data_IF_693687447347
#
_entry.id   IF_693687447347
#
_cell.length_a   1.000
_cell.length_b   1.000
_cell.length_c   1.000
_cell.angle_alpha   90.00
_cell.angle_beta   90.00
_cell.angle_gamma   90.00
#
_symmetry.space_group_name_H-M   'P 1'
#
loop_
_entity.id
_entity.type
_entity.pdbx_description
1 polymer ?
#
# COMPACT_ATOMS: atom_id res chain seq x y z
N UNK A 1 7.16 -4.74 9.56
CA UNK A 1 7.20 -2.91 9.82
C UNK A 1 5.78 -2.78 8.86
N UNK A 2 5.20 -2.24 10.10
CA UNK A 2 3.37 -1.79 9.89
C UNK A 2 3.68 0.20 10.12
N UNK A 3 3.45 0.67 9.26
CA UNK A 3 3.16 2.18 9.22
C UNK A 3 2.01 2.12 9.17
N UNK A 4 0.99 2.77 10.25
CA UNK A 4 -0.54 3.32 10.51
C UNK A 4 -1.00 4.82 10.06
N UNK A 5 -1.96 5.46 9.22
CA UNK A 5 -2.03 6.57 9.08
C UNK A 5 -3.20 6.98 9.44
N UNK A 6 -3.87 8.56 10.04
CA UNK A 6 -4.91 8.55 10.26
C UNK A 6 -4.88 9.95 10.03
N UNK A 7 -6.40 10.71 9.57
CA UNK A 7 -6.77 11.48 9.14
C UNK A 7 -7.02 12.74 10.02
N UNK A 8 -6.20 13.73 9.71
CA UNK A 8 -6.10 15.36 10.41
C UNK A 8 -6.16 16.13 9.07
N UNK A 9 -7.31 17.55 9.91
CA UNK A 9 -7.66 18.15 8.69
C UNK A 9 -7.51 18.05 6.96
N UNK A 10 -8.02 16.84 6.75
CA UNK A 10 -8.11 15.90 5.08
C UNK A 10 -6.90 15.64 4.90
N UNK A 11 -5.59 15.35 6.07
CA UNK A 11 -4.22 15.24 5.46
C UNK A 11 -3.87 14.07 6.31
N UNK A 12 -2.98 13.42 5.63
CA UNK A 12 -2.59 11.38 6.31
C UNK A 12 -1.63 12.07 7.74
N UNK A 13 -1.69 11.55 8.40
CA UNK A 13 -0.79 11.97 9.60
C UNK A 13 -0.29 10.81 10.23
N UNK A 14 0.74 9.80 9.98
CA UNK A 14 1.23 8.80 10.46
C UNK A 14 1.25 8.90 12.48
N UNK A 15 0.74 7.22 12.32
CA UNK A 15 0.32 6.57 13.68
C UNK A 15 1.77 6.91 14.24
N UNK A 16 2.02 7.14 15.82
CA UNK A 16 3.05 6.65 16.29
C UNK A 16 2.94 5.30 17.04
N UNK A 17 4.30 4.48 17.02
CA UNK A 17 4.47 2.94 17.24
C UNK A 17 3.85 2.36 18.87
N UNK A 18 3.91 3.64 19.63
CA UNK A 18 3.52 3.43 21.05
C UNK A 18 2.56 3.35 21.73
N UNK A 19 1.56 3.47 20.51
CA UNK A 19 0.26 3.80 20.94
C UNK A 19 -0.98 2.70 20.08
N UNK A 20 -0.58 1.61 20.60
CA UNK A 20 -1.06 0.17 19.83
C UNK A 20 -2.90 -0.12 19.77
N UNK A 21 -3.44 1.47 20.58
CA UNK A 21 -4.94 1.02 20.72
C UNK A 21 -5.62 1.90 19.45
N UNK A 22 -4.26 2.46 18.55
CA UNK A 22 -4.76 3.63 17.64
C UNK A 22 -5.19 2.57 16.43
N UNK A 23 -4.20 2.07 15.69
CA UNK A 23 -4.70 1.03 14.30
C UNK A 23 -5.95 1.05 14.24
N UNK A 24 -6.79 1.14 15.28
CA UNK A 24 -8.43 1.29 14.76
C UNK A 24 -8.83 2.53 14.01
N UNK A 25 -7.98 3.75 14.21
CA UNK A 25 -8.35 5.15 13.64
C UNK A 25 -7.34 5.11 12.34
N UNK A 26 -6.63 4.24 12.07
CA UNK A 26 -5.95 4.02 10.56
C UNK A 26 -7.05 4.18 9.78
N UNK A 27 -6.61 4.92 8.13
CA UNK A 27 -7.32 4.82 7.17
C UNK A 27 -6.67 4.16 6.37
N UNK A 28 -5.31 4.47 6.14
CA UNK A 28 -4.44 3.42 5.44
C UNK A 28 -3.37 2.45 6.62
N UNK A 29 -2.81 1.44 6.30
CA UNK A 29 -2.04 0.47 6.97
C UNK A 29 -1.13 0.22 5.82
N UNK A 30 0.30 0.38 6.09
CA UNK A 30 1.22 -0.19 5.16
C UNK A 30 2.48 -0.78 5.74
N UNK A 31 2.27 -1.83 5.30
CA UNK A 31 2.70 -3.18 5.93
C UNK A 31 4.01 -3.10 4.40
N UNK A 32 5.17 -3.22 5.16
CA UNK A 32 6.47 -3.70 4.33
C UNK A 32 7.47 -4.82 5.41
N UNK A 33 7.32 -5.99 4.62
CA UNK A 33 7.75 -7.21 5.26
C UNK A 33 7.22 -7.55 6.61
N UNK A 34 5.85 -7.64 6.62
CA UNK A 34 5.41 -7.70 8.09
C UNK A 34 5.91 -9.02 8.88
N UNK A 35 6.27 -8.75 10.66
CA UNK A 35 6.77 -10.12 11.04
C UNK A 35 5.30 -11.12 11.69
N UNK A 36 5.29 -11.97 11.93
CA UNK A 36 4.10 -13.22 12.55
C UNK A 36 3.50 -12.05 12.86
N UNK A 37 4.21 -11.80 14.07
CA UNK A 37 3.78 -10.65 15.51
C UNK A 37 3.04 -10.03 14.92
N UNK A 38 3.27 -9.08 13.87
CA UNK A 38 2.65 -7.74 13.27
C UNK A 38 1.40 -8.34 12.72
N UNK A 39 1.45 -9.67 11.97
CA UNK A 39 0.34 -10.20 11.49
C UNK A 39 -1.04 -10.09 12.07
N UNK A 40 -0.29 -11.04 13.31
CA UNK A 40 -1.03 -11.40 14.45
C UNK A 40 -1.95 -10.35 15.21
N UNK A 41 -1.11 -8.67 15.20
CA UNK A 41 -1.88 -7.76 15.68
C UNK A 41 -3.04 -7.21 14.75
N UNK A 42 -3.03 -7.49 13.46
CA UNK A 42 -4.01 -6.89 12.45
C UNK A 42 -5.26 -7.98 12.92
N UNK A 43 -4.88 -9.29 12.33
CA UNK A 43 -6.17 -10.25 12.95
C UNK A 43 -6.46 -10.05 14.29
N UNK A 44 -5.98 -9.68 15.73
CA UNK A 44 -6.71 -9.77 16.40
C UNK A 44 -7.41 -8.36 16.70
N UNK A 45 -6.87 -7.00 16.48
CA UNK A 45 -7.25 -5.74 16.39
C UNK A 45 -8.28 -5.39 15.32
N UNK A 46 -8.44 -5.64 14.40
CA UNK A 46 -8.91 -5.14 12.87
C UNK A 46 -9.74 -6.61 12.26
N UNK A 47 -9.67 -7.83 12.51
CA UNK A 47 -9.99 -8.83 11.76
C UNK A 47 -9.80 -9.27 10.50
N UNK A 48 -8.29 -8.74 10.00
CA UNK A 48 -7.61 -8.09 9.03
C UNK A 48 -6.74 -9.71 8.65
N UNK A 49 -6.92 -10.72 8.36
CA UNK A 49 -6.20 -11.33 7.48
C UNK A 49 -5.50 -10.89 5.83
N UNK A 50 -4.02 -11.20 6.32
CA UNK A 50 -3.33 -10.88 5.01
C UNK A 50 -2.99 -11.44 4.09
N UNK A 51 -2.63 -11.57 2.95
CA UNK A 51 -2.44 -12.51 1.47
C UNK A 51 -1.06 -12.95 2.26
N UNK A 52 -0.76 -14.12 1.61
CA UNK A 52 0.66 -14.69 1.92
C UNK A 52 1.69 -13.92 0.56
N UNK A 53 2.74 -13.71 0.86
CA UNK A 53 3.78 -13.68 -0.08
C UNK A 53 3.69 -14.42 -1.24
N UNK A 54 3.73 -15.96 -0.86
CA UNK A 54 3.31 -16.78 -2.09
C UNK A 54 1.77 -16.58 -3.16
N UNK A 55 0.64 -15.85 -2.29
CA UNK A 55 -0.35 -16.08 -3.24
C UNK A 55 -0.43 -14.57 -3.58
N UNK A 56 0.63 -13.76 -4.00
CA UNK A 56 1.27 -12.33 -4.56
C UNK A 56 1.87 -12.74 -5.62
N UNK A 57 2.69 -13.79 -5.82
CA UNK A 57 3.11 -14.41 -7.24
C UNK A 57 1.81 -14.83 -7.77
N UNK A 58 1.05 -15.55 -7.71
CA UNK A 58 -0.13 -16.13 -8.49
C UNK A 58 -0.75 -14.69 -9.69
N UNK A 59 -0.51 -15.10 -10.99
CA UNK A 59 -0.73 -14.03 -12.11
C UNK A 59 -2.23 -13.75 -12.58
N UNK A 60 -3.20 -14.70 -12.19
CA UNK A 60 -4.96 -15.28 -12.56
C UNK A 60 -5.28 -13.93 -11.94
N UNK A 61 -6.39 -13.63 -13.04
CA UNK A 61 -7.63 -12.38 -12.60
C UNK A 61 -7.85 -12.60 -11.80
N UNK A 62 -8.49 -13.98 -10.95
CA UNK A 62 -9.35 -14.55 -10.05
C UNK A 62 -8.23 -14.82 -8.99
N UNK A 63 -6.78 -14.76 -8.60
CA UNK A 63 -5.96 -14.21 -7.77
C UNK A 63 -5.72 -12.96 -7.02
N UNK A 64 -6.26 -12.31 -8.30
CA UNK A 64 -5.69 -10.79 -7.71
C UNK A 64 -6.70 -9.71 -8.21
N UNK A 65 -7.58 -9.80 -8.19
CA UNK A 65 -9.22 -9.12 -8.59
C UNK A 65 -10.46 -9.68 -8.28
N UNK A 66 -10.90 -9.57 -6.61
CA UNK A 66 -11.53 -10.55 -6.00
C UNK A 66 -12.31 -10.12 -5.14
N UNK A 67 -13.10 -10.44 -4.19
CA UNK A 67 -13.46 -9.99 -3.31
C UNK A 67 -14.45 -10.94 -2.34
N UNK A 68 -14.33 -10.95 -0.98
CA UNK A 68 -14.74 -11.90 -0.26
C UNK A 68 -14.62 -11.16 1.42
N UNK A 69 -14.62 -12.36 2.28
CA UNK A 69 -15.24 -12.21 3.81
C UNK A 69 -14.32 -10.96 4.35
N UNK A 70 -13.16 -10.79 3.75
CA UNK A 70 -11.71 -9.68 4.05
C UNK A 70 -11.72 -8.75 3.43
N UNK A 71 -12.75 -8.31 2.35
CA UNK A 71 -12.68 -7.19 1.75
C UNK A 71 -12.30 -7.45 -0.03
N UNK A 72 -12.35 -5.84 -0.33
CA UNK A 72 -12.23 -6.36 -2.08
C UNK A 72 -10.76 -6.09 -2.09
N UNK A 73 -10.07 -7.07 -2.95
CA UNK A 73 -8.54 -7.04 -3.29
C UNK A 73 -8.62 -6.91 -4.65
N UNK A 74 -6.61 -6.07 -4.49
CA UNK A 74 -6.65 -6.15 -5.28
C UNK A 74 -4.94 -6.26 -5.76
N UNK A 75 -4.59 -7.01 -6.24
CA UNK A 75 -2.85 -7.00 -6.15
C UNK A 75 -2.38 -6.71 -7.44
N UNK A 76 -1.59 -5.48 -7.76
CA UNK A 76 -1.19 -4.72 -8.69
C UNK A 76 0.80 -4.74 -8.60
N UNK A 77 1.10 -4.76 -10.00
CA UNK A 77 2.32 -4.44 -10.05
C UNK A 77 3.05 -3.30 -9.60
N UNK A 78 4.03 -3.55 -9.24
CA UNK A 78 5.09 -1.45 -9.12
C UNK A 78 6.18 -1.81 -9.31
N UNK A 79 6.88 -0.66 -10.21
CA UNK A 79 7.84 -0.80 -11.08
C UNK A 79 8.73 -0.32 -9.78
N UNK A 80 9.89 -0.85 -9.74
CA UNK A 80 11.31 -0.84 -9.09
C UNK A 80 12.44 -1.08 -9.65
N UNK A 81 13.74 -0.82 -9.34
CA UNK A 81 14.67 -1.30 -9.56
C UNK A 81 15.86 -2.57 -9.12
N UNK A 82 16.09 -3.41 -9.02
CA UNK A 82 16.87 -4.28 -8.37
C UNK A 82 18.41 -3.61 -7.54
N UNK A 83 19.03 -4.41 -7.20
CA UNK A 83 20.53 -4.06 -6.12
C UNK A 83 21.09 -3.41 -7.58
N UNK A 84 21.12 -4.01 -8.43
CA UNK A 84 22.16 -4.22 -9.74
C UNK A 84 21.41 -2.91 -10.95
N UNK A 85 20.72 -1.93 -10.01
CA UNK A 85 20.13 -1.12 -11.55
C UNK A 85 19.34 -1.18 -12.81
N UNK A 86 18.71 -3.37 -12.32
CA UNK A 86 17.68 -3.41 -13.20
C UNK A 86 16.19 -3.57 -13.31
N UNK A 87 15.73 -2.54 -14.32
CA UNK A 87 14.20 -3.02 -14.09
C UNK A 87 13.47 -3.89 -13.35
N UNK A 88 12.78 -3.91 -12.50
CA UNK A 88 11.94 -5.02 -11.91
C UNK A 88 10.29 -4.71 -11.49
N UNK A 89 9.96 -5.59 -11.22
CA UNK A 89 8.47 -5.57 -10.53
C UNK A 89 8.31 -6.11 -9.20
N UNK A 90 7.58 -5.17 -8.47
CA UNK A 90 7.17 -6.26 -6.60
C UNK A 90 5.57 -5.87 -7.09
N UNK A 91 5.09 -7.50 -6.28
CA UNK A 91 3.65 -7.53 -6.52
C UNK A 91 2.96 -6.92 -5.18
N UNK A 92 1.76 -6.01 -5.37
CA UNK A 92 1.38 -5.10 -3.83
C UNK A 92 0.21 -5.65 -4.08
N UNK A 93 -0.23 -6.49 -2.25
CA UNK A 93 -1.34 -6.64 -2.20
C UNK A 93 -2.33 -5.10 -1.65
N UNK A 94 -3.27 -4.47 -2.38
CA UNK A 94 -4.62 -3.40 -1.85
C UNK A 94 -5.47 -4.64 -0.97
N UNK A 95 -5.76 -4.12 -0.09
CA UNK A 95 -6.96 -4.74 0.46
C UNK A 95 -7.82 -3.56 1.18
N UNK A 96 -8.90 -3.37 0.68
CA UNK A 96 -9.97 -2.80 0.94
C UNK A 96 -10.88 -2.91 2.08
N UNK A 97 -11.38 -2.53 2.93
CA UNK A 97 -12.57 -3.71 4.47
C UNK A 97 -12.43 -2.38 5.41
N UNK A 98 -13.81 -1.88 5.44
CA UNK A 98 -14.56 -1.16 6.78
C UNK A 98 -14.14 -0.09 6.64
N UNK A 99 -13.82 0.73 5.59
CA UNK A 99 -13.71 2.40 5.00
C UNK A 99 -11.50 2.37 5.34
N UNK A 100 -10.87 0.99 5.58
CA UNK A 100 -9.38 1.27 5.88
C UNK A 100 -9.06 0.62 4.49
N UNK A 101 -7.82 1.64 3.98
CA UNK A 101 -7.26 0.16 2.93
C UNK A 101 -5.56 -0.34 3.74
N UNK A 102 -5.45 -1.15 3.56
CA UNK A 102 -4.29 -2.02 3.24
C UNK A 102 -3.29 -2.29 2.31
N UNK A 103 -2.16 -2.21 2.52
CA UNK A 103 -1.16 -2.31 1.66
C UNK A 103 0.21 -2.97 1.88
N UNK A 104 0.20 -4.38 1.53
CA UNK A 104 1.03 -5.65 1.70
C UNK A 104 1.99 -5.77 0.59
N UNK A 105 3.62 -5.53 1.06
CA UNK A 105 4.39 -5.40 0.25
C UNK A 105 6.28 -6.07 0.85
N UNK A 106 6.61 -6.92 -0.26
CA UNK A 106 7.90 -7.17 0.61
C UNK A 106 9.03 -6.37 -0.13
N UNK A 107 9.67 -5.30 0.14
CA UNK A 107 10.14 -4.27 -0.20
C UNK A 107 10.11 -2.42 -0.69
N UNK A 108 10.69 -2.22 -0.85
CA UNK A 108 10.60 -0.24 -0.58
C UNK A 108 10.68 0.06 -1.90
N UNK A 109 9.07 0.76 -2.41
CA UNK A 109 8.95 0.69 -3.70
C UNK A 109 8.83 2.42 -3.89
N UNK A 110 9.17 2.99 -5.01
CA UNK A 110 9.59 4.53 -5.32
C UNK A 110 8.42 5.05 -5.16
N UNK A 111 7.52 4.83 -6.09
CA UNK A 111 6.26 5.65 -5.92
C UNK A 111 5.23 5.48 -4.79
N UNK A 112 5.79 4.40 -3.44
CA UNK A 112 4.65 4.59 -2.15
C UNK A 112 5.67 5.38 -1.41
N UNK A 113 6.80 5.90 -1.48
CA UNK A 113 7.97 6.75 -0.80
C UNK A 113 7.55 8.15 -1.63
N UNK A 114 7.35 8.26 -2.66
CA UNK A 114 7.20 9.61 -3.13
C UNK A 114 5.47 10.47 -2.80
N UNK A 115 4.54 9.34 -2.18
CA UNK A 115 3.25 9.72 -2.22
C UNK A 115 3.26 9.58 -0.65
N UNK A 116 4.01 9.22 0.22
CA UNK A 116 4.45 9.58 2.02
C UNK A 116 5.17 10.81 1.84
N UNK A 117 5.62 11.06 1.01
CA UNK A 117 6.36 12.56 0.91
C UNK A 117 5.29 13.39 0.77
N UNK A 118 5.12 13.55 -0.21
CA UNK A 118 3.30 14.12 -0.73
C UNK A 118 2.81 14.19 0.20
N UNK A 119 2.13 13.42 0.48
CA UNK A 119 1.04 13.32 1.40
C UNK A 119 0.92 14.15 2.75
N UNK A 120 2.49 14.38 3.21
CA UNK A 120 2.71 15.13 4.41
C UNK A 120 1.76 16.96 4.25
N UNK A 121 1.94 17.64 3.08
CA UNK A 121 1.86 18.56 2.34
C UNK A 121 0.46 18.08 2.18
N UNK A 122 -0.03 17.55 0.59
CA UNK A 122 -1.29 17.49 0.31
C UNK A 122 -2.62 17.21 1.32
N UNK A 123 -3.46 17.53 0.84
CA UNK A 123 -4.73 17.23 1.52
C UNK A 123 -5.26 16.68 0.18
N UNK A 124 -6.31 15.52 1.13
CA UNK A 124 -7.36 14.52 0.72
C UNK A 124 -8.36 15.28 0.07
N UNK A 125 -9.60 14.89 -1.02
CA UNK A 125 -10.12 16.03 -0.98
C UNK A 125 -11.42 14.51 -0.36
N UNK A 126 -11.94 13.84 -1.01
CA UNK A 126 -12.83 12.81 -0.39
C UNK A 126 -12.68 12.01 0.94
N UNK A 127 -11.32 12.36 1.44
CA UNK A 127 -10.82 11.60 3.06
C UNK A 127 -11.23 10.43 3.02
N UNK A 128 -11.32 9.01 2.14
CA UNK A 128 -11.55 7.30 1.92
C UNK A 128 -10.13 6.74 1.68
N UNK A 129 -10.35 6.02 1.89
CA UNK A 129 -9.21 4.79 1.19
C UNK A 129 -9.61 4.07 -0.16
N UNK A 130 -10.31 4.47 -0.63
CA UNK A 130 -10.55 4.54 -2.55
C UNK A 130 -9.74 5.77 -2.90
N UNK A 131 -9.40 6.84 -2.13
CA UNK A 131 -8.70 7.88 -2.58
C UNK A 131 -7.28 7.60 -2.48
N UNK A 132 -7.10 7.24 -1.33
CA UNK A 132 -5.58 6.74 -1.01
C UNK A 132 -4.83 5.45 -2.15
N UNK A 133 -5.92 4.59 -2.10
CA UNK A 133 -5.40 3.76 -3.39
C UNK A 133 -5.15 4.57 -4.98
N UNK A 134 -6.29 4.89 -4.98
CA UNK A 134 -6.03 5.70 -6.29
C UNK A 134 -4.97 7.11 -6.60
N UNK A 135 -4.71 7.41 -5.80
CA UNK A 135 -3.40 8.54 -5.51
C UNK A 135 -1.93 7.50 -5.43
N UNK A 136 -2.16 6.46 -5.24
CA UNK A 136 -0.89 5.46 -4.93
C UNK A 136 -0.85 5.15 -6.28
N UNK A 137 -2.06 4.71 -7.26
CA UNK A 137 -1.95 4.43 -8.76
C UNK A 137 -1.43 5.77 -9.47
N UNK A 138 -1.71 6.74 -9.13
CA UNK A 138 -1.62 8.17 -10.14
C UNK A 138 -0.05 8.02 -9.91
N UNK A 139 0.56 8.28 -8.73
CA UNK A 139 2.19 8.09 -8.66
C UNK A 139 2.91 7.29 -8.87
N UNK A 140 2.21 6.17 -9.49
CA UNK A 140 2.55 4.77 -10.40
C UNK A 140 2.63 5.29 -11.32
N UNK A 141 1.97 5.69 -12.07
CA UNK A 141 1.35 6.04 -13.73
C UNK A 141 2.36 7.45 -13.44
N UNK A 142 2.31 8.31 -13.05
CA UNK A 142 3.48 9.26 -12.89
C UNK A 142 4.82 8.49 -13.16
N UNK A 143 5.37 7.94 -12.09
CA UNK A 143 6.77 7.35 -12.32
C UNK A 143 7.09 6.31 -13.73
N UNK A 144 5.95 5.43 -13.98
CA UNK A 144 5.77 5.14 -15.35
C UNK A 144 6.23 5.59 -17.09
N UNK A 145 5.54 7.05 -16.63
CA UNK A 145 5.82 8.04 -17.48
C UNK A 145 7.33 8.26 -17.51
N UNK A 146 7.73 8.93 -16.43
CA UNK A 146 9.24 9.38 -16.36
C UNK A 146 10.17 8.16 -16.92
N UNK A 147 9.68 6.97 -16.80
CA UNK A 147 10.42 5.85 -17.22
C UNK A 147 10.84 5.52 -18.71
N UNK A 148 9.18 5.72 -19.30
CA UNK A 148 9.47 5.73 -20.78
C UNK A 148 9.73 7.03 -21.57
N UNK A 149 10.08 8.56 -20.87
CA UNK A 149 10.51 9.51 -20.88
C UNK A 149 11.97 9.22 -21.21
N UNK A 150 12.41 8.42 -20.36
CA UNK A 150 13.70 8.34 -20.00
C UNK A 150 14.30 7.23 -21.49
N UNK A 151 13.63 6.07 -21.71
CA UNK A 151 13.99 5.13 -22.29
C UNK A 151 13.71 5.87 -24.20
N UNK A 152 13.11 7.09 -24.03
CA UNK A 152 12.96 7.57 -25.94
C UNK A 152 14.32 8.70 -25.38
N UNK A 153 14.77 8.82 -24.37
CA UNK A 153 15.96 9.65 -25.09
C UNK A 153 17.24 9.32 -25.02
N UNK A 154 17.55 8.79 -24.84
CA UNK A 154 18.54 7.57 -24.52
C UNK A 154 18.72 7.07 -26.14
#
# INVERSE_FOLDING_TARGET
MINAFTLEDARLVRIDEDENTQLNNAIWLDLLEPTSEEREILQDSLGQSLATFLELEDIEASARFFEDQDGLHLHSFFYCEDEEDYADLASVAFTVRDGRLFTLRDRELPAFRLYRMRSRNQRLIECNAYEVLLDLFETKIEQLADVIETVYSD
#
